data_IF_062865414105
#
_entry.id   IF_062865414105
#
_cell.length_a   1.000
_cell.length_b   1.000
_cell.length_c   1.000
_cell.angle_alpha   90.00
_cell.angle_beta   90.00
_cell.angle_gamma   90.00
#
_symmetry.space_group_name_H-M   'P 1'
#
loop_
_entity.id
_entity.type
_entity.pdbx_description
1 polymer ?
#
# COMPACT_ATOMS: atom_id res chain seq x y z
N UNK A 1 -2.85 14.67 -7.17
CA UNK A 1 -2.29 13.82 -7.93
C UNK A 1 -2.16 15.60 -9.40
N UNK A 2 -1.32 16.04 -9.68
CA UNK A 2 -1.29 17.00 -10.35
C UNK A 2 -1.38 16.82 -12.08
N UNK A 3 -2.27 17.14 -12.86
CA UNK A 3 -2.87 16.74 -14.08
C UNK A 3 -1.94 17.04 -14.87
N UNK A 4 -0.96 16.73 -15.93
CA UNK A 4 -0.07 17.20 -16.45
C UNK A 4 -0.93 18.45 -17.81
N UNK A 5 -0.22 19.73 -18.01
CA UNK A 5 -0.96 20.80 -18.61
C UNK A 5 -0.08 20.39 -19.72
N UNK A 6 -0.56 21.17 -21.00
CA UNK A 6 -0.25 20.88 -22.10
C UNK A 6 0.82 21.73 -22.58
N UNK A 7 1.03 22.90 -21.32
CA UNK A 7 2.37 23.60 -21.51
C UNK A 7 4.06 22.66 -20.85
N UNK A 8 2.96 21.52 -20.16
CA UNK A 8 4.56 20.93 -19.59
C UNK A 8 4.86 19.70 -20.87
N UNK A 9 4.15 19.40 -21.51
CA UNK A 9 4.07 18.05 -22.97
C UNK A 9 4.91 19.23 -24.18
N UNK A 10 4.99 20.34 -23.95
CA UNK A 10 5.54 21.23 -24.79
C UNK A 10 6.84 21.36 -24.30
N UNK A 11 6.89 21.97 -23.02
CA UNK A 11 8.05 21.76 -22.74
C UNK A 11 9.03 20.20 -22.77
N UNK A 12 8.41 19.49 -22.38
CA UNK A 12 9.06 17.95 -22.32
C UNK A 12 9.58 17.72 -24.05
N UNK A 13 8.60 17.94 -24.75
CA UNK A 13 8.84 17.77 -26.30
C UNK A 13 9.94 18.50 -26.73
N UNK A 14 10.46 19.66 -26.26
CA UNK A 14 11.62 20.70 -26.64
C UNK A 14 12.70 19.57 -26.32
N UNK A 15 12.86 18.96 -25.23
CA UNK A 15 13.62 18.39 -24.35
C UNK A 15 14.08 16.99 -24.92
N UNK A 16 13.55 16.34 -25.71
CA UNK A 16 13.04 14.96 -26.06
C UNK A 16 14.62 14.43 -26.69
N UNK A 17 15.08 15.54 -27.54
CA UNK A 17 16.61 15.47 -28.31
C UNK A 17 17.67 15.55 -27.85
N UNK A 18 17.68 16.57 -26.96
CA UNK A 18 19.07 17.03 -26.23
C UNK A 18 18.73 17.64 -24.69
N UNK A 19 20.05 17.81 -24.37
CA UNK A 19 20.25 18.75 -23.05
C UNK A 19 19.80 20.17 -23.90
N UNK A 20 18.70 21.10 -23.01
CA UNK A 20 18.78 22.64 -23.50
C UNK A 20 18.63 23.57 -22.75
N UNK A 21 19.43 24.92 -22.93
CA UNK A 21 19.55 25.71 -21.52
C UNK A 21 17.88 26.37 -21.68
N UNK A 22 17.90 26.92 -20.49
CA UNK A 22 16.63 27.61 -20.08
C UNK A 22 16.16 28.82 -21.42
N UNK A 23 17.50 29.76 -21.42
CA UNK A 23 17.06 30.11 -22.76
C UNK A 23 16.52 30.07 -24.01
N UNK A 24 17.06 28.71 -24.30
CA UNK A 24 16.66 28.35 -25.82
C UNK A 24 15.09 27.67 -25.58
N UNK A 25 15.05 26.98 -25.03
CA UNK A 25 13.46 26.30 -24.53
C UNK A 25 13.01 27.24 -24.07
N UNK A 26 12.55 28.33 -23.55
CA UNK A 26 12.37 29.73 -23.88
C UNK A 26 12.16 30.69 -24.98
N UNK A 27 12.56 30.95 -25.58
CA UNK A 27 12.97 31.15 -27.34
C UNK A 27 11.79 30.65 -28.03
N UNK A 28 12.17 29.48 -28.12
CA UNK A 28 11.21 28.01 -28.88
C UNK A 28 10.03 28.02 -28.29
N UNK A 29 9.61 28.41 -27.11
CA UNK A 29 7.96 28.32 -26.52
C UNK A 29 7.31 29.83 -26.67
N UNK A 30 7.98 30.83 -27.13
CA UNK A 30 7.80 32.04 -27.05
C UNK A 30 7.61 32.66 -25.33
N UNK A 31 8.25 32.26 -24.59
CA UNK A 31 7.64 32.52 -22.83
C UNK A 31 9.25 33.13 -22.23
N UNK A 32 8.46 33.66 -21.16
CA UNK A 32 9.29 34.29 -20.40
C UNK A 32 9.84 33.04 -19.68
N UNK A 33 11.50 33.13 -19.54
CA UNK A 33 12.16 32.54 -18.93
C UNK A 33 12.17 32.51 -17.28
N UNK A 34 12.21 33.42 -16.55
CA UNK A 34 11.30 33.06 -15.18
C UNK A 34 10.33 32.11 -14.88
N UNK A 35 9.09 32.60 -15.70
CA UNK A 35 7.89 31.80 -15.78
C UNK A 35 8.33 30.21 -16.06
N UNK A 36 9.41 30.12 -16.53
CA UNK A 36 9.30 28.57 -17.40
C UNK A 36 10.05 28.08 -16.39
N UNK A 37 11.28 28.88 -15.53
CA UNK A 37 12.09 27.59 -14.63
C UNK A 37 11.63 26.95 -13.68
N UNK A 38 10.50 28.64 -12.79
CA UNK A 38 9.83 27.98 -11.96
C UNK A 38 8.76 26.53 -12.11
N UNK A 39 8.32 26.73 -13.70
CA UNK A 39 7.32 25.39 -14.03
C UNK A 39 8.62 24.34 -14.37
N UNK A 40 9.84 24.30 -14.94
CA UNK A 40 10.68 23.36 -14.84
C UNK A 40 11.55 22.90 -13.70
N UNK A 41 11.25 23.45 -12.41
CA UNK A 41 11.43 22.99 -11.26
C UNK A 41 10.28 22.28 -11.02
N UNK A 42 8.96 22.55 -11.51
CA UNK A 42 7.94 21.30 -11.05
C UNK A 42 8.24 20.18 -11.28
N UNK A 43 8.55 20.33 -12.52
CA UNK A 43 8.81 19.30 -13.37
C UNK A 43 9.64 18.23 -12.96
N UNK A 44 10.93 19.15 -12.20
CA UNK A 44 12.43 18.49 -11.82
C UNK A 44 11.78 17.43 -10.45
N UNK A 45 10.75 18.60 -9.70
CA UNK A 45 10.30 17.45 -8.52
C UNK A 45 9.30 16.50 -8.37
N UNK A 46 8.79 16.79 -9.85
CA UNK A 46 7.89 15.41 -10.18
C UNK A 46 8.78 14.54 -10.62
N UNK A 47 10.50 14.40 -11.05
CA UNK A 47 11.28 13.39 -11.47
C UNK A 47 10.77 13.36 -12.96
N UNK A 48 10.64 14.15 -13.94
CA UNK A 48 10.47 14.40 -15.15
C UNK A 48 11.46 14.91 -16.20
N UNK A 49 12.43 15.88 -15.14
CA UNK A 49 13.03 16.47 -15.78
C UNK A 49 14.76 16.75 -15.08
N UNK A 50 16.05 16.58 -15.50
CA UNK A 50 17.01 16.90 -14.29
C UNK A 50 17.79 18.17 -15.02
N UNK A 51 18.54 18.65 -14.11
CA UNK A 51 19.43 19.98 -14.08
C UNK A 51 20.73 18.95 -14.92
N UNK A 52 21.12 19.08 -15.73
CA UNK A 52 22.49 18.95 -16.79
C UNK A 52 22.79 19.97 -16.91
N UNK A 53 23.98 20.53 -16.29
CA UNK A 53 25.27 21.09 -17.02
C UNK A 53 24.36 22.56 -16.26
N UNK A 54 24.52 23.41 -17.45
CA UNK A 54 23.62 24.41 -17.59
C UNK A 54 22.22 24.49 -18.51
N UNK A 55 21.74 23.27 -18.62
CA UNK A 55 20.52 22.91 -18.99
C UNK A 55 19.58 21.75 -18.53
N UNK A 56 18.47 21.57 -19.19
CA UNK A 56 17.50 20.62 -18.48
C UNK A 56 17.50 19.37 -19.44
N UNK A 57 17.50 18.21 -18.93
CA UNK A 57 17.09 16.74 -19.84
C UNK A 57 16.07 16.27 -19.34
N UNK A 58 15.44 15.44 -20.22
CA UNK A 58 14.80 14.58 -20.23
C UNK A 58 15.21 13.26 -19.20
N UNK A 59 14.24 12.95 -17.92
CA UNK A 59 14.42 11.73 -16.91
C UNK A 59 13.77 10.70 -18.16
N UNK A 60 14.35 9.10 -17.44
CA UNK A 60 13.57 8.31 -17.79
C UNK A 60 11.70 8.19 -18.24
N UNK A 61 11.30 8.58 -16.79
CA UNK A 61 9.85 8.74 -16.59
C UNK A 61 9.06 9.82 -17.73
N UNK A 62 10.06 11.05 -17.77
CA UNK A 62 9.90 11.92 -18.83
C UNK A 62 9.72 11.98 -20.20
N UNK A 63 10.58 11.20 -20.93
CA UNK A 63 10.59 10.03 -21.92
C UNK A 63 9.26 9.29 -21.87
N UNK A 64 8.98 8.25 -21.44
CA UNK A 64 8.16 7.36 -21.17
C UNK A 64 6.70 8.12 -21.10
N UNK A 65 6.55 9.14 -20.09
CA UNK A 65 5.37 10.21 -20.51
C UNK A 65 5.17 10.89 -21.90
N UNK A 66 5.98 10.95 -22.67
CA UNK A 66 5.71 11.38 -23.91
C UNK A 66 5.67 10.70 -25.07
N UNK A 67 6.52 9.51 -24.98
CA UNK A 67 5.91 8.45 -25.46
C UNK A 67 4.30 7.83 -25.21
N UNK A 68 3.55 8.12 -23.97
CA UNK A 68 2.47 7.71 -23.75
C UNK A 68 1.58 8.47 -24.77
N UNK A 69 0.46 7.93 -25.58
CA UNK A 69 -0.23 8.91 -26.28
C UNK A 69 -1.61 9.74 -25.13
N UNK A 70 -1.51 10.88 -25.52
CA UNK A 70 -1.94 11.80 -24.60
C UNK A 70 -3.75 11.83 -24.27
N UNK A 71 -3.75 10.77 -24.57
CA UNK A 71 -5.21 10.05 -24.13
C UNK A 71 -5.56 9.18 -22.89
N UNK A 72 -4.64 9.01 -22.23
CA UNK A 72 -4.39 8.05 -21.03
C UNK A 72 -4.18 6.55 -21.85
N UNK A 73 -4.55 6.31 -22.22
CA UNK A 73 -4.73 5.09 -23.27
C UNK A 73 -3.39 4.43 -23.58
N UNK A 74 -2.31 4.61 -22.55
CA UNK A 74 -0.84 4.50 -23.14
C UNK A 74 -0.33 3.87 -21.51
N UNK A 75 -0.83 3.44 -20.59
CA UNK A 75 -0.12 3.27 -19.45
C UNK A 75 0.06 1.95 -19.35
N UNK A 76 -0.76 0.96 -19.95
CA UNK A 76 -0.54 -0.49 -19.43
C UNK A 76 0.31 -1.05 -20.61
N UNK A 77 0.38 -0.19 -22.03
CA UNK A 77 0.99 -0.67 -23.34
C UNK A 77 2.93 -0.72 -23.30
N UNK A 78 3.27 0.57 -22.85
CA UNK A 78 4.51 0.66 -22.56
C UNK A 78 5.68 -0.52 -22.28
N UNK A 79 4.75 -0.96 -21.01
CA UNK A 79 5.40 -2.36 -20.22
C UNK A 79 4.89 -3.25 -20.73
N UNK A 80 4.42 -3.95 -21.82
CA UNK A 80 3.89 -4.80 -22.52
C UNK A 80 5.04 -5.59 -23.70
N UNK A 81 5.63 -6.58 -24.01
CA UNK A 81 6.61 -6.78 -24.77
C UNK A 81 5.80 -6.85 -26.02
N UNK A 82 6.30 -6.48 -27.33
CA UNK A 82 5.62 -6.27 -28.76
C UNK A 82 4.96 -7.64 -29.27
N UNK A 83 6.00 -9.12 -29.08
CA UNK A 83 5.24 -10.10 -29.10
C UNK A 83 4.22 -10.48 -28.91
N UNK A 84 3.73 -9.82 -27.16
CA UNK A 84 2.72 -10.52 -25.97
C UNK A 84 1.90 -8.93 -26.47
N UNK A 85 1.87 -7.50 -27.20
CA UNK A 85 0.83 -7.23 -27.34
C UNK A 85 0.74 -7.53 -28.72
N UNK A 86 0.86 -8.14 -29.88
CA UNK A 86 1.07 -8.85 -30.74
C UNK A 86 -0.02 -10.12 -30.91
N UNK A 87 0.77 -10.86 -29.67
CA UNK A 87 -0.48 -11.89 -29.41
C UNK A 87 -1.84 -11.73 -28.82
N UNK A 88 -1.99 -10.62 -27.95
CA UNK A 88 -3.08 -9.84 -27.63
C UNK A 88 -3.92 -9.36 -28.62
N UNK A 89 -3.73 -8.66 -29.52
CA UNK A 89 -4.33 -7.98 -30.60
C UNK A 89 -4.68 -9.46 -31.50
N UNK A 90 -3.97 -10.16 -31.80
CA UNK A 90 -4.65 -11.30 -32.68
C UNK A 90 -5.85 -12.19 -32.12
N UNK A 91 -5.91 -12.01 -30.99
CA UNK A 91 -7.04 -12.44 -30.17
C UNK A 91 -8.38 -11.85 -30.71
N UNK A 92 -8.87 -10.82 -31.33
CA UNK A 92 -9.69 -9.97 -32.00
C UNK A 92 -10.74 -9.80 -31.21
N UNK A 93 -10.23 -9.55 -29.67
CA UNK A 93 -12.01 -9.39 -28.21
C UNK A 93 -11.87 -7.76 -28.45
N UNK A 94 -13.19 -7.54 -27.58
CA UNK A 94 -13.58 -6.25 -27.19
C UNK A 94 -12.62 -5.21 -26.93
N UNK A 95 -12.68 -3.94 -26.55
CA UNK A 95 -11.26 -3.30 -26.01
C UNK A 95 -11.04 -3.59 -24.93
N UNK A 96 -12.75 -3.47 -24.13
CA UNK A 96 -12.49 -3.67 -22.71
C UNK A 96 -11.74 -5.33 -22.01
N UNK A 97 -11.51 -6.03 -22.93
CA UNK A 97 -11.38 -7.47 -22.81
C UNK A 97 -9.55 -7.62 -22.67
N UNK A 98 -9.06 -6.62 -24.32
CA UNK A 98 -7.65 -6.91 -24.19
C UNK A 98 -7.42 -5.76 -23.11
N UNK A 99 -7.68 -5.15 -22.68
CA UNK A 99 -6.94 -4.17 -21.44
C UNK A 99 -7.27 -5.28 -20.13
N UNK A 100 -8.03 -5.97 -19.80
CA UNK A 100 -7.67 -6.62 -18.71
C UNK A 100 -7.00 -8.12 -18.98
N UNK A 101 -6.70 -8.54 -20.44
CA UNK A 101 -5.77 -9.22 -20.62
C UNK A 101 -4.16 -8.69 -19.92
N UNK A 102 -4.29 -7.65 -20.62
CA UNK A 102 -3.10 -6.51 -20.75
C UNK A 102 -2.48 -6.42 -18.78
N UNK A 103 -3.40 -6.08 -17.92
CA UNK A 103 -3.74 -5.95 -17.01
C UNK A 103 -3.16 -7.27 -16.28
N UNK A 104 -3.62 -8.38 -16.57
CA UNK A 104 -3.65 -9.64 -16.22
C UNK A 104 -1.62 -10.22 -16.09
N UNK A 105 -1.29 -9.64 -17.56
CA UNK A 105 -0.20 -10.32 -17.99
C UNK A 105 0.90 -9.57 -17.00
N UNK A 106 1.01 -7.93 -17.09
CA UNK A 106 1.96 -6.95 -16.14
C UNK A 106 1.59 -7.29 -14.82
N UNK A 107 0.78 -7.61 -14.26
CA UNK A 107 0.77 -8.39 -12.89
C UNK A 107 1.00 -9.58 -12.84
N UNK A 108 1.77 -10.97 -14.06
CA UNK A 108 2.29 -11.93 -13.87
C UNK A 108 3.33 -11.72 -13.79
N UNK A 109 3.66 -10.60 -15.01
CA UNK A 109 5.50 -9.93 -15.33
C UNK A 109 5.80 -9.32 -13.97
N UNK A 110 5.32 -8.76 -13.45
CA UNK A 110 5.63 -7.86 -12.07
C UNK A 110 6.25 -8.79 -11.52
N UNK A 111 5.37 -9.93 -10.91
CA UNK A 111 5.46 -10.31 -9.72
C UNK A 111 6.25 -11.79 -9.73
N UNK A 112 6.78 -12.54 -11.46
CA UNK A 112 7.45 -13.42 -11.56
C UNK A 112 6.07 -14.59 -11.33
N UNK A 113 5.65 -15.03 -10.71
CA UNK A 113 4.47 -15.83 -10.09
C UNK A 113 3.15 -14.91 -9.44
N UNK A 114 2.10 -16.04 -9.64
CA UNK A 114 0.78 -15.43 -9.00
C UNK A 114 -0.15 -16.90 -9.36
N UNK A 115 -1.11 -17.05 -8.17
CA UNK A 115 -2.36 -18.01 -8.27
C UNK A 115 -3.60 -17.16 -8.78
N UNK A 116 -4.02 -17.59 -9.27
CA UNK A 116 -5.35 -17.49 -10.36
C UNK A 116 -6.14 -16.33 -9.16
N UNK A 117 -6.36 -16.32 -8.22
CA UNK A 117 -7.11 -15.46 -6.98
C UNK A 117 -6.32 -14.72 -6.94
N UNK A 118 -5.32 -14.31 -6.40
CA UNK A 118 -3.98 -12.79 -6.68
C UNK A 118 -4.59 -12.15 -7.97
N UNK A 119 -4.44 -12.74 -9.19
CA UNK A 119 -4.29 -12.08 -10.27
C UNK A 119 -5.90 -11.48 -9.91
N UNK A 120 -6.65 -12.32 -10.31
CA UNK A 120 -8.46 -11.68 -9.82
C UNK A 120 -8.32 -10.62 -8.80
N UNK A 121 -8.18 -11.21 -7.57
CA UNK A 121 -8.36 -9.99 -6.51
C UNK A 121 -7.40 -8.66 -6.71
N UNK A 122 -6.34 -8.68 -7.80
CA UNK A 122 -5.92 -7.31 -7.89
C UNK A 122 -6.48 -6.88 -9.19
N UNK A 123 -6.87 -7.55 -9.97
CA UNK A 123 -6.83 -6.99 -11.47
C UNK A 123 -8.33 -6.42 -11.78
N UNK A 124 -9.44 -7.46 -11.34
CA UNK A 124 -10.60 -7.60 -11.87
C UNK A 124 -11.63 -6.50 -11.22
N UNK A 125 -11.15 -5.86 -10.10
CA UNK A 125 -12.12 -4.45 -9.93
C UNK A 125 -11.83 -3.02 -10.82
N UNK A 126 -10.72 -2.80 -11.31
CA UNK A 126 -10.46 -1.92 -11.97
C UNK A 126 -10.78 -2.53 -14.20
N UNK A 127 -10.55 -4.10 -14.36
CA UNK A 127 -10.53 -4.62 -15.08
C UNK A 127 -11.76 -5.24 -15.46
N UNK A 128 -12.98 -5.72 -15.16
CA UNK A 128 -13.94 -6.84 -15.50
C UNK A 128 -14.71 -6.98 -16.78
N UNK A 129 -14.13 -6.37 -17.44
CA UNK A 129 -14.29 -6.75 -18.83
C UNK A 129 -16.06 -7.27 -19.03
N UNK A 130 -16.72 -6.51 -18.38
CA UNK A 130 -18.33 -6.94 -18.64
C UNK A 130 -19.20 -8.66 -17.59
N UNK A 131 -18.16 -9.06 -16.80
CA UNK A 131 -18.34 -9.95 -16.24
C UNK A 131 -18.79 -9.73 -14.85
N UNK A 132 -19.58 -10.45 -14.28
CA UNK A 132 -20.33 -10.05 -12.96
C UNK A 132 -19.62 -10.14 -11.51
N UNK A 133 -18.57 -11.51 -11.54
CA UNK A 133 -17.65 -11.86 -10.46
C UNK A 133 -16.26 -12.13 -10.76
N UNK A 134 -15.25 -12.07 -10.42
CA UNK A 134 -14.09 -12.29 -10.58
C UNK A 134 -13.68 -13.61 -10.85
N UNK A 135 -14.60 -14.35 -10.58
CA UNK A 135 -14.33 -16.01 -10.47
C UNK A 135 -14.37 -16.03 -12.37
N UNK A 136 -15.54 -15.70 -12.82
CA UNK A 136 -16.15 -16.28 -13.70
C UNK A 136 -15.31 -15.25 -14.65
N UNK A 137 -14.98 -14.16 -14.68
CA UNK A 137 -14.29 -13.25 -15.28
C UNK A 137 -12.84 -14.23 -14.99
N UNK A 138 -11.89 -14.57 -13.94
CA UNK A 138 -10.89 -15.68 -14.79
C UNK A 138 -11.09 -17.00 -15.05
N UNK A 139 -12.17 -17.75 -14.76
CA UNK A 139 -12.48 -18.84 -15.84
C UNK A 139 -12.60 -18.84 -16.49
N UNK A 140 -13.66 -18.48 -17.48
CA UNK A 140 -14.02 -17.86 -18.43
C UNK A 140 -13.36 -16.89 -19.65
N UNK A 141 -12.67 -16.47 -19.26
CA UNK A 141 -11.87 -15.41 -20.56
C UNK A 141 -10.37 -15.41 -19.74
N UNK A 142 -10.23 -14.44 -18.96
CA UNK A 142 -8.44 -13.96 -18.85
C UNK A 142 -7.51 -15.07 -19.05
N UNK A 143 -8.45 -16.56 -18.00
CA UNK A 143 -7.40 -18.08 -17.72
C UNK A 143 -6.90 -18.20 -19.25
N UNK A 144 -7.81 -18.56 -20.18
CA UNK A 144 -7.56 -18.85 -21.45
C UNK A 144 -6.67 -18.16 -22.81
N UNK A 145 -6.64 -16.66 -22.32
CA UNK A 145 -5.75 -15.86 -23.06
C UNK A 145 -4.64 -16.05 -22.41
N UNK A 146 -4.36 -15.66 -21.42
CA UNK A 146 -3.21 -15.56 -20.75
C UNK A 146 -2.54 -16.81 -20.73
N UNK A 147 -2.77 -17.76 -21.05
CA UNK A 147 -1.87 -18.94 -21.02
C UNK A 147 -1.26 -18.94 -22.54
N UNK A 148 -2.56 -18.54 -24.00
CA UNK A 148 -1.50 -18.51 -24.71
C UNK A 148 -0.40 -17.09 -25.15
N UNK A 149 0.15 -16.08 -24.15
CA UNK A 149 1.42 -15.54 -23.90
C UNK A 149 1.90 -15.78 -24.04
N UNK A 150 3.37 -15.30 -25.00
CA UNK A 150 4.85 -15.39 -24.69
C UNK A 150 5.21 -15.50 -23.36
N UNK A 151 6.01 -16.57 -23.05
CA UNK A 151 6.99 -15.99 -21.85
C UNK A 151 5.93 -16.55 -20.92
N UNK A 152 4.39 -17.19 -20.81
CA UNK A 152 3.49 -17.29 -19.48
C UNK A 152 3.37 -18.83 -19.51
N UNK A 153 4.07 -19.14 -18.35
CA UNK A 153 3.40 -20.74 -18.40
C UNK A 153 2.28 -21.32 -17.59
N UNK A 154 1.50 -21.74 -17.98
CA UNK A 154 0.23 -22.41 -17.24
C UNK A 154 0.65 -22.99 -16.14
N UNK A 155 -0.15 -23.48 -14.47
CA UNK A 155 0.33 -24.35 -13.89
C UNK A 155 0.13 -25.92 -13.93
N UNK A 156 0.80 -26.91 -14.34
CA UNK A 156 0.13 -28.21 -14.60
C UNK A 156 -0.62 -28.51 -13.23
N UNK A 157 -0.37 -28.27 -11.94
CA UNK A 157 -1.36 -28.58 -11.00
C UNK A 157 -2.85 -27.55 -10.75
N UNK A 158 -2.93 -26.16 -11.72
CA UNK A 158 -3.79 -25.42 -11.79
C UNK A 158 -3.68 -24.10 -10.65
N UNK A 159 -2.52 -24.33 -9.78
CA UNK A 159 -2.12 -22.99 -8.80
C UNK A 159 -1.47 -21.89 -9.13
N UNK A 160 -0.63 -21.93 -9.33
CA UNK A 160 0.69 -21.04 -9.96
C UNK A 160 0.71 -20.54 -10.87
N UNK A 161 0.40 -19.56 -11.79
CA UNK A 161 1.03 -19.30 -12.95
C UNK A 161 2.53 -18.63 -12.87
N UNK A 162 3.00 -18.73 -13.90
CA UNK A 162 4.69 -18.12 -13.73
C UNK A 162 4.91 -17.32 -15.16
N UNK A 163 6.03 -16.03 -14.99
CA UNK A 163 6.12 -15.48 -16.43
C UNK A 163 7.35 -16.00 -16.63
N UNK A 164 8.08 -16.54 -17.23
CA UNK A 164 9.48 -16.03 -17.60
C UNK A 164 10.00 -15.63 -19.01
N UNK A 165 10.53 -14.34 -18.94
CA UNK A 165 11.08 -13.90 -19.80
C UNK A 165 11.87 -14.21 -21.12
N UNK A 166 13.06 -15.26 -20.42
CA UNK A 166 13.29 -16.77 -21.07
C UNK A 166 12.76 -17.70 -22.17
N UNK A 167 11.20 -17.62 -21.78
CA UNK A 167 10.67 -18.62 -22.81
C UNK A 167 9.99 -18.17 -24.37
N UNK A 168 10.12 -16.58 -23.76
CA UNK A 168 9.43 -15.77 -25.62
C UNK A 168 10.30 -16.02 -26.22
N UNK A 169 11.80 -16.40 -26.24
CA UNK A 169 12.93 -15.83 -27.55
C UNK A 169 13.21 -17.06 -28.40
N UNK A 170 12.00 -18.11 -28.04
CA UNK A 170 12.27 -19.59 -28.76
C UNK A 170 13.24 -19.65 -28.43
N UNK A 171 13.99 -19.60 -27.88
CA UNK A 171 15.12 -20.28 -27.27
C UNK A 171 15.62 -21.40 -26.64
N UNK A 172 15.86 -22.66 -27.54
CA UNK A 172 16.14 -24.36 -27.01
C UNK A 172 16.68 -23.22 -25.95
N UNK A 173 16.78 -23.04 -24.93
CA UNK A 173 18.32 -22.98 -23.65
C UNK A 173 17.79 -24.69 -22.91
N UNK A 174 17.83 -25.58 -23.13
CA UNK A 174 18.44 -26.70 -22.08
C UNK A 174 18.67 -25.81 -20.97
N UNK A 175 17.29 -25.80 -19.93
CA UNK A 175 17.88 -25.44 -18.39
C UNK A 175 18.50 -26.64 -17.74
N UNK A 176 20.18 -25.86 -17.73
CA UNK A 176 20.75 -27.03 -16.57
C UNK A 176 20.70 -27.19 -15.08
N UNK A 177 19.83 -27.34 -15.22
CA UNK A 177 19.06 -27.56 -13.41
C UNK A 177 20.14 -27.64 -12.60
N UNK A 178 21.26 -27.58 -12.10
CA UNK A 178 21.75 -27.37 -10.85
C UNK A 178 22.12 -26.44 -10.20
N UNK A 179 21.53 -25.34 -10.04
CA UNK A 179 21.21 -24.19 -9.13
C UNK A 179 20.12 -23.84 -8.46
N UNK A 180 19.90 -24.57 -6.92
CA UNK A 180 19.49 -24.97 -5.96
C UNK A 180 17.93 -24.67 -6.03
N UNK A 181 16.94 -25.89 -5.98
CA UNK A 181 15.34 -25.47 -6.38
C UNK A 181 15.33 -25.30 -4.60
N UNK A 182 16.09 -25.07 -3.94
CA UNK A 182 15.68 -25.56 -2.13
C UNK A 182 15.41 -24.07 -1.50
N UNK A 183 14.90 -22.61 -2.03
CA UNK A 183 14.60 -21.48 -1.14
C UNK A 183 13.25 -21.04 -2.66
N UNK A 184 12.55 -21.14 -1.95
CA UNK A 184 11.08 -20.38 -2.76
C UNK A 184 11.89 -18.99 -2.21
N UNK A 185 11.74 -18.36 -3.47
CA UNK A 185 11.73 -16.90 -3.46
C UNK A 185 10.49 -16.05 -3.21
N UNK A 186 10.41 -15.95 -1.54
CA UNK A 186 9.43 -15.21 -1.03
C UNK A 186 9.36 -13.91 -1.28
N UNK A 187 7.76 -13.73 -2.40
CA UNK A 187 7.95 -12.24 -2.91
C UNK A 187 7.40 -11.31 -1.97
N UNK A 188 7.35 -11.09 -0.29
CA UNK A 188 7.19 -10.97 0.06
C UNK A 188 5.13 -11.39 0.55
N UNK A 189 4.88 -11.90 -0.44
CA UNK A 189 3.36 -12.00 -0.64
C UNK A 189 2.70 -13.62 -0.48
N UNK A 190 3.08 -14.01 0.73
CA UNK A 190 2.21 -15.24 1.56
C UNK A 190 1.27 -14.55 2.09
N UNK A 191 0.03 -14.68 1.50
CA UNK A 191 -1.38 -14.65 1.60
C UNK A 191 -1.78 -16.47 2.16
N UNK A 192 -1.82 -15.88 3.42
CA UNK A 192 -2.53 -17.91 3.67
C UNK A 192 -3.77 -17.91 2.78
N UNK A 193 -2.89 -19.08 1.60
CA UNK A 193 -3.95 -19.49 0.80
C UNK A 193 -5.11 -20.26 1.76
N UNK A 194 -5.03 -20.70 2.63
CA UNK A 194 -5.36 -22.08 3.40
C UNK A 194 -6.64 -21.86 4.03
N UNK A 195 -6.33 -20.57 4.58
CA UNK A 195 -7.40 -19.74 4.60
C UNK A 195 -8.23 -19.20 3.78
N UNK A 196 -9.62 -19.61 3.69
CA UNK A 196 -10.51 -19.46 2.17
C UNK A 196 -10.54 -18.03 1.93
N UNK A 197 -9.86 -17.68 1.39
CA UNK A 197 -9.86 -16.18 0.72
C UNK A 197 -11.16 -16.02 0.32
N UNK A 198 -12.36 -15.19 1.45
CA UNK A 198 -13.60 -15.10 1.55
C UNK A 198 -13.80 -14.35 0.56
N UNK A 199 -14.38 -14.83 -0.21
CA UNK A 199 -14.67 -14.25 -1.69
C UNK A 199 -15.28 -12.70 -1.42
N UNK A 200 -16.02 -12.15 -0.36
CA UNK A 200 -16.37 -10.98 0.13
C UNK A 200 -15.37 -9.76 -0.16
N UNK A 201 -14.58 -9.54 -1.09
CA UNK A 201 -13.85 -8.10 -1.70
C UNK A 201 -13.88 -7.37 -0.29
N UNK A 202 -13.23 -6.42 -0.17
CA UNK A 202 -12.86 -5.50 1.18
C UNK A 202 -14.06 -4.56 0.96
N UNK A 203 -13.58 -3.79 2.24
CA UNK A 203 -14.84 -2.86 2.67
C UNK A 203 -15.72 -1.99 1.43
N UNK A 204 -14.69 -1.74 0.53
CA UNK A 204 -14.84 -1.26 -0.48
C UNK A 204 -16.37 -2.24 -1.52
N UNK A 205 -16.16 -3.29 -1.88
CA UNK A 205 -16.88 -4.43 -2.27
C UNK A 205 -18.41 -4.30 -1.64
N UNK A 206 -18.35 -4.67 -0.31
CA UNK A 206 -19.47 -4.76 0.31
C UNK A 206 -20.21 -3.45 0.13
N UNK A 207 -19.62 -2.46 0.23
CA UNK A 207 -20.23 -1.10 -0.01
C UNK A 207 -20.56 -0.98 -1.32
N UNK A 208 -20.24 -1.33 -2.72
CA UNK A 208 -20.43 -1.00 -3.65
C UNK A 208 -21.94 -2.00 -4.24
N UNK A 209 -21.73 -3.23 -3.34
CA UNK A 209 -23.22 -4.47 -3.73
C UNK A 209 -24.20 -3.79 -2.74
N UNK A 210 -24.02 -3.21 -1.50
CA UNK A 210 -24.90 -2.15 -0.86
C UNK A 210 -25.84 -1.52 -1.95
N UNK A 211 -27.04 -2.15 -1.88
CA UNK A 211 -28.54 -1.15 -2.12
C UNK A 211 -28.61 0.38 -1.48
N UNK A 212 -27.76 1.19 -1.01
CA UNK A 212 -27.84 2.28 -0.48
C UNK A 212 -27.34 3.75 -0.98
N UNK A 213 -27.88 4.29 -0.75
CA UNK A 213 -27.57 5.93 -1.28
C UNK A 213 -26.37 6.20 -0.45
N UNK A 214 -25.80 7.24 -1.38
CA UNK A 214 -24.12 7.92 -1.38
C UNK A 214 -24.16 8.12 0.71
N UNK A 215 -25.26 8.66 1.15
CA UNK A 215 -24.94 9.28 2.49
C UNK A 215 -24.98 7.92 3.58
N UNK A 216 -26.06 7.05 2.81
CA UNK A 216 -25.67 5.39 3.72
C UNK A 216 -24.47 5.14 3.41
N UNK A 217 -24.10 5.24 2.24
CA UNK A 217 -22.40 4.53 2.47
C UNK A 217 -21.44 4.99 2.91
N UNK A 218 -21.30 6.18 3.11
CA UNK A 218 -21.01 7.38 3.60
C UNK A 218 -20.66 7.13 5.53
N UNK A 219 -21.89 6.84 5.87
CA UNK A 219 -22.37 6.22 7.50
C UNK A 219 -21.55 5.35 7.69
N UNK A 220 -21.61 4.35 6.81
CA UNK A 220 -21.46 3.16 6.82
C UNK A 220 -19.86 2.97 7.02
N UNK A 221 -19.09 3.65 5.71
CA UNK A 221 -17.83 4.22 6.00
C UNK A 221 -16.95 5.00 7.29
N UNK A 222 -18.06 6.25 8.01
CA UNK A 222 -17.69 6.16 8.91
C UNK A 222 -17.83 5.34 10.68
N UNK A 223 -19.08 4.72 10.40
CA UNK A 223 -19.29 3.51 11.16
C UNK A 223 -17.75 2.63 11.53
N UNK A 224 -17.42 2.13 10.24
CA UNK A 224 -16.31 1.53 10.19
C UNK A 224 -14.79 2.00 10.19
N UNK A 225 -14.78 2.73 10.63
CA UNK A 225 -13.49 3.79 11.10
C UNK A 225 -13.55 3.64 12.20
N UNK A 226 -14.71 4.43 13.10
CA UNK A 226 -14.54 4.20 14.04
C UNK A 226 -14.38 2.65 15.37
N UNK A 227 -14.89 1.94 14.44
CA UNK A 227 -15.15 0.76 14.85
C UNK A 227 -12.97 0.45 15.10
N UNK A 228 -12.56 0.44 13.93
CA UNK A 228 -11.23 0.49 13.28
C UNK A 228 -10.29 0.53 14.45
N UNK A 229 -10.73 2.42 14.68
CA UNK A 229 -9.91 3.06 15.32
C UNK A 229 -9.98 2.43 17.02
N UNK A 230 -11.36 2.32 17.69
CA UNK A 230 -11.59 2.03 18.78
C UNK A 230 -11.67 0.27 19.23
N UNK A 231 -11.05 -0.28 17.87
CA UNK A 231 -10.86 -1.67 17.88
C UNK A 231 -12.80 -2.38 18.07
N UNK A 232 -13.06 -2.11 19.42
CA UNK A 232 -14.79 -2.50 19.71
C UNK A 232 -15.38 -1.94 19.95
N UNK A 233 -16.69 -2.09 19.46
CA UNK A 233 -17.71 -0.67 20.25
C UNK A 233 -19.29 -1.53 20.04
N UNK A 234 -20.15 -0.88 20.73
CA UNK A 234 -21.36 -1.43 20.75
C UNK A 234 -22.41 -1.07 19.55
N UNK A 235 -23.79 -1.45 19.35
CA UNK A 235 -24.41 -0.98 18.28
C UNK A 235 -25.07 0.56 18.50
N UNK A 236 -24.73 0.99 19.75
CA UNK A 236 -25.32 2.18 20.23
C UNK A 236 -24.80 3.12 20.11
N UNK A 237 -23.19 2.95 20.30
CA UNK A 237 -21.67 3.76 20.29
C UNK A 237 -21.73 4.33 18.73
N UNK A 238 -21.77 3.05 17.87
CA UNK A 238 -21.62 3.37 16.68
C UNK A 238 -22.71 4.40 15.89
N UNK A 239 -23.65 4.02 16.20
CA UNK A 239 -24.85 4.48 15.28
C UNK A 239 -25.73 5.93 16.04
N UNK A 240 -25.20 5.90 17.19
CA UNK A 240 -25.05 7.61 17.76
C UNK A 240 -23.97 8.39 17.13
N UNK A 241 -22.65 8.45 17.26
CA UNK A 241 -21.89 8.88 17.10
C UNK A 241 -21.87 9.04 15.42
N UNK A 242 -22.38 8.35 14.66
CA UNK A 242 -22.70 8.30 13.48
C UNK A 242 -24.02 9.17 12.95
N UNK A 243 -24.82 9.03 13.68
CA UNK A 243 -25.98 9.73 13.20
C UNK A 243 -25.78 11.57 13.86
N UNK A 244 -24.99 11.44 14.47
CA UNK A 244 -24.77 13.05 15.43
C UNK A 244 -23.81 13.59 14.14
N UNK A 245 -23.23 12.81 13.66
CA UNK A 245 -22.30 13.40 12.65
C UNK A 245 -22.43 13.33 10.83
N UNK A 246 -23.15 12.42 11.06
CA UNK A 246 -23.47 12.70 9.26
C UNK A 246 -24.90 12.37 9.70
N UNK A 247 -25.96 13.01 8.57
CA UNK A 247 -27.22 13.11 8.59
C UNK A 247 -27.74 12.14 7.31
N UNK A 248 -27.82 10.62 7.82
CA UNK A 248 -27.82 10.03 6.72
C UNK A 248 -29.62 9.53 6.19
N UNK A 249 -30.40 10.51 6.70
CA UNK A 249 -31.92 10.65 6.51
C UNK A 249 -32.32 9.52 7.24
N UNK A 250 -31.97 9.24 8.08
CA UNK A 250 -32.82 8.98 9.58
C UNK A 250 -32.82 9.43 10.54
N UNK A 251 -34.36 8.68 10.62
CA UNK A 251 -34.69 9.72 12.43
C UNK A 251 -34.06 9.89 13.55
N UNK A 252 -33.68 8.26 13.44
CA UNK A 252 -33.28 7.40 15.19
C UNK A 252 -31.76 6.96 14.87
N UNK A 253 -30.74 6.92 15.74
CA UNK A 253 -29.99 6.61 15.58
C UNK A 253 -30.16 4.47 15.56
N UNK A 254 -31.42 4.30 15.77
CA UNK A 254 -31.24 2.43 15.86
C UNK A 254 -32.13 2.56 14.91
N UNK A 255 -32.62 3.24 14.19
CA UNK A 255 -33.17 3.20 12.70
C UNK A 255 -32.02 3.11 11.57
N UNK A 256 -30.86 3.96 11.71
CA UNK A 256 -29.78 3.70 11.06
C UNK A 256 -29.20 2.36 10.84
N UNK A 257 -29.22 2.15 12.39
CA UNK A 257 -28.47 0.69 12.10
C UNK A 257 -29.20 -0.32 12.27
N UNK A 258 -30.30 -0.79 12.33
CA UNK A 258 -31.12 -1.44 12.16
C UNK A 258 -31.00 -1.88 10.58
N UNK A 259 -30.95 -0.51 9.79
CA UNK A 259 -31.58 -0.91 8.24
C UNK A 259 -30.58 -0.18 7.06
N UNK A 260 -29.23 -0.02 7.94
CA UNK A 260 -28.06 0.80 6.83
C UNK A 260 -26.92 -0.14 7.60
N UNK A 261 -26.58 0.38 8.73
CA UNK A 261 -25.25 -0.17 9.39
C UNK A 261 -25.34 -1.61 9.64
N UNK A 262 -26.44 -2.35 9.87
CA UNK A 262 -26.49 -4.10 10.91
C UNK A 262 -26.11 -4.44 9.30
N UNK A 263 -26.94 -4.02 8.07
CA UNK A 263 -26.70 -5.06 7.03
C UNK A 263 -25.56 -5.38 6.42
N UNK A 264 -25.05 -3.93 6.71
CA UNK A 264 -23.64 -3.71 5.67
C UNK A 264 -22.04 -4.24 7.21
N UNK A 265 -22.69 -4.18 8.18
CA UNK A 265 -21.84 -4.48 8.57
C UNK A 265 -21.51 -6.56 8.75
N UNK A 266 -22.96 -6.83 8.84
CA UNK A 266 -23.09 -8.34 8.26
C UNK A 266 -22.27 -9.26 7.25
N UNK A 267 -22.48 -8.07 6.21
CA UNK A 267 -21.05 -8.65 4.74
C UNK A 267 -19.94 -8.51 5.00
N UNK A 268 -19.50 -7.46 6.19
CA UNK A 268 -17.91 -7.22 5.60
C UNK A 268 -16.92 -8.25 6.29
N UNK A 269 -16.35 -9.21 5.74
CA UNK A 269 -15.48 -9.93 6.50
C UNK A 269 -14.17 -9.37 7.65
N UNK A 270 -13.99 -8.17 7.55
CA UNK A 270 -13.15 -7.51 8.17
C UNK A 270 -14.00 -7.13 9.89
N UNK A 271 -15.02 -7.13 9.79
CA UNK A 271 -16.25 -6.84 11.06
C UNK A 271 -16.84 -7.85 11.69
N UNK A 272 -16.18 -8.32 12.61
CA UNK A 272 -16.67 -9.45 13.89
C UNK A 272 -18.03 -9.27 14.63
N UNK A 273 -18.72 -9.78 14.36
CA UNK A 273 -19.83 -9.89 15.58
C UNK A 273 -19.20 -10.27 16.98
N UNK A 274 -19.32 -10.10 18.27
CA UNK A 274 -18.32 -10.49 19.53
C UNK A 274 -19.64 -11.10 20.17
N UNK A 275 -20.52 -9.99 20.47
CA UNK A 275 -21.87 -10.58 21.09
C UNK A 275 -23.10 -9.92 20.30
N UNK A 276 -24.62 -9.92 20.89
CA UNK A 276 -25.77 -9.53 20.67
C UNK A 276 -25.72 -8.10 19.85
N UNK A 277 -24.96 -7.09 20.80
CA UNK A 277 -25.02 -5.89 20.51
C UNK A 277 -23.36 -5.14 20.49
N UNK A 278 -21.87 -6.21 20.40
CA UNK A 278 -20.86 -5.76 20.23
C UNK A 278 -20.61 -6.30 19.09
N UNK A 279 -19.69 -5.54 18.02
CA UNK A 279 -18.90 -5.59 17.26
C UNK A 279 -17.55 -5.17 17.18
N UNK A 280 -16.39 -6.02 16.63
CA UNK A 280 -14.80 -6.01 16.49
C UNK A 280 -14.46 -5.51 14.44
N UNK A 281 -13.22 -4.75 14.82
CA UNK A 281 -12.52 -4.76 13.60
C UNK A 281 -11.34 -5.69 13.71
N UNK A 282 -11.40 -7.46 12.71
CA UNK A 282 -10.93 -8.75 13.07
C UNK A 282 -9.29 -8.11 13.03
N UNK A 283 -8.78 -6.87 12.05
CA UNK A 283 -7.26 -6.39 12.37
C UNK A 283 -6.84 -5.74 13.84
N UNK A 284 -7.50 -5.75 14.60
CA UNK A 284 -7.14 -4.53 15.86
C UNK A 284 -6.65 -5.66 16.53
N UNK A 285 -5.30 -5.88 16.71
CA UNK A 285 -4.87 -6.78 17.56
C UNK A 285 -4.51 -6.37 19.02
N UNK A 286 -5.47 -7.01 20.01
CA UNK A 286 -5.96 -6.60 21.40
C UNK A 286 -4.79 -6.08 22.48
N UNK A 287 -3.16 -5.40 21.76
CA UNK A 287 -2.39 -5.18 22.33
C UNK A 287 -2.21 -3.89 22.90
N UNK A 288 -3.86 -3.15 23.44
CA UNK A 288 -4.46 -2.14 23.92
C UNK A 288 -5.26 -2.06 25.31
N UNK A 289 -5.64 -3.52 25.48
CA UNK A 289 -6.85 -3.97 26.48
C UNK A 289 -5.82 -4.19 27.62
N UNK A 290 -4.89 -3.44 28.10
CA UNK A 290 -4.70 -3.14 29.74
C UNK A 290 -4.65 -2.17 30.75
N UNK A 291 -6.49 -2.44 31.30
CA UNK A 291 -6.39 -0.89 31.79
C UNK A 291 -7.59 -0.83 32.11
N UNK A 292 -8.61 -1.72 33.41
CA UNK A 292 -9.48 -1.85 33.92
C UNK A 292 -10.96 -1.64 33.50
N UNK A 293 -11.43 -2.95 34.20
CA UNK A 293 -12.90 -3.27 34.06
C UNK A 293 -12.89 -2.05 35.62
N UNK A 294 -14.33 -2.18 35.07
CA UNK A 294 -14.98 -0.90 36.47
C UNK A 294 -15.73 -2.13 36.98
N UNK A 295 -14.99 -2.52 38.39
CA UNK A 295 -15.69 -3.47 39.62
C UNK A 295 -16.82 -2.84 40.17
N UNK A 296 -18.47 -3.20 40.09
CA UNK A 296 -19.32 -3.03 40.56
C UNK A 296 -18.90 -2.31 41.88
N UNK A 297 -20.58 -1.79 43.05
CA UNK A 297 -20.06 -1.41 43.69
C UNK A 297 -20.10 -2.20 44.78
N UNK A 298 -19.49 -2.28 46.09
CA UNK A 298 -19.62 -2.77 47.37
C UNK A 298 -19.23 -1.63 48.48
N UNK A 299 -20.06 -1.22 49.40
CA UNK A 299 -19.69 -0.24 50.11
C UNK A 299 -19.17 -0.35 51.48
N UNK A 300 -18.42 0.80 51.97
CA UNK A 300 -18.03 1.01 53.43
C UNK A 300 -16.54 0.14 53.39
N UNK A 301 -15.52 1.70 54.16
CA UNK A 301 -15.30 2.25 55.63
C UNK A 301 -14.41 3.14 55.18
N UNK A 302 -14.06 4.43 56.38
CA UNK A 302 -12.99 4.70 56.65
C UNK A 302 -12.01 4.37 57.71
N UNK A 303 -11.46 4.71 57.29
CA UNK A 303 -9.72 4.23 57.89
C UNK A 303 -8.35 5.04 57.78
N UNK A 304 -8.03 5.68 58.91
CA UNK A 304 -6.85 6.61 58.35
C UNK A 304 -5.53 5.82 58.77
N UNK A 305 -4.49 6.89 58.20
CA UNK A 305 -2.97 6.55 58.50
C UNK A 305 -1.99 5.53 57.84
N UNK A 306 -0.85 5.49 57.01
CA UNK A 306 0.10 5.74 57.85
C UNK A 306 1.56 6.36 56.68
N UNK A 307 2.25 7.28 57.47
CA UNK A 307 3.24 7.27 56.54
C UNK A 307 4.27 6.49 55.98
N UNK A 308 4.88 6.45 54.71
CA UNK A 308 6.49 6.29 54.91
C UNK A 308 7.11 6.57 53.51
N UNK A 309 8.08 7.05 53.78
CA UNK A 309 9.69 7.32 53.13
C UNK A 309 9.83 7.41 52.05
N UNK A 310 10.26 8.62 51.57
CA UNK A 310 10.98 9.01 50.36
C UNK A 310 12.30 8.17 50.17
N UNK A 311 12.48 7.38 49.53
CA UNK A 311 13.72 6.44 49.28
C UNK A 311 15.01 7.36 48.12
N UNK A 312 15.92 8.36 48.15
CA UNK A 312 16.90 8.84 47.40
C UNK A 312 17.53 8.10 46.71
N UNK A 313 17.42 7.97 45.72
CA UNK A 313 18.42 7.12 44.79
C UNK A 313 19.30 7.87 44.10
N UNK A 314 20.26 7.98 44.32
CA UNK A 314 21.58 7.90 43.29
C UNK A 314 21.98 7.45 42.72
N UNK A 315 21.75 7.99 40.97
CA UNK A 315 22.05 7.84 40.13
C UNK A 315 23.82 8.28 40.00
N UNK A 316 24.28 7.53 40.04
CA UNK A 316 26.10 7.49 39.97
C UNK A 316 26.15 7.63 38.32
N UNK A 317 26.51 8.51 37.82
CA UNK A 317 26.87 9.49 36.46
C UNK A 317 28.52 8.75 35.94
N UNK A 318 28.18 7.18 35.30
CA UNK A 318 29.26 7.12 34.38
C UNK A 318 29.60 7.80 33.38
N UNK A 319 31.08 8.57 33.41
CA UNK A 319 31.50 8.84 32.31
C UNK A 319 31.75 8.12 31.14
N UNK A 320 31.78 8.51 30.07
CA UNK A 320 32.41 7.64 28.69
C UNK A 320 32.13 6.09 28.25
N UNK A 321 30.73 6.13 27.31
CA UNK A 321 30.94 5.41 26.41
C UNK A 321 30.44 5.35 25.25
N UNK A 322 31.25 5.46 24.30
CA UNK A 322 31.32 6.41 23.59
C UNK A 322 30.37 6.10 21.52
N UNK A 323 29.41 6.27 21.24
CA UNK A 323 29.26 7.21 20.09
C UNK A 323 28.13 8.17 19.71
N UNK A 324 29.03 9.76 19.33
CA UNK A 324 28.06 11.00 19.23
C UNK A 324 28.65 11.22 17.60
N UNK A 325 28.08 10.19 16.73
CA UNK A 325 28.35 9.92 15.23
C UNK A 325 29.84 10.01 14.84
N UNK A 326 30.58 9.80 15.94
CA UNK A 326 32.38 9.26 15.62
C UNK A 326 32.42 7.60 15.48
N UNK A 327 33.68 7.22 15.72
CA UNK A 327 34.48 5.63 15.91
C UNK A 327 34.32 5.37 16.98
N UNK A 328 33.12 4.31 17.32
CA UNK A 328 32.27 3.34 18.02
C UNK A 328 33.58 2.92 19.48
N UNK A 329 33.55 2.22 20.18
CA UNK A 329 32.15 1.38 20.30
C UNK A 329 31.25 1.35 21.77
N UNK A 330 30.29 0.69 21.21
CA UNK A 330 29.24 -0.14 22.26
C UNK A 330 28.71 -1.52 20.90
N UNK A 331 29.43 -2.17 20.30
CA UNK A 331 28.45 -3.27 19.51
C UNK A 331 28.45 -4.12 20.42
N UNK A 332 27.08 -4.50 20.07
CA UNK A 332 25.80 -5.90 20.63
C UNK A 332 25.75 -5.55 21.68
N UNK A 333 25.23 -4.35 22.23
CA UNK A 333 24.09 -4.80 23.72
C UNK A 333 22.59 -4.26 23.20
N UNK A 334 22.04 -5.18 23.61
CA UNK A 334 20.40 -4.84 23.77
C UNK A 334 20.37 -3.36 24.82
N UNK A 335 19.36 -2.69 24.13
CA UNK A 335 18.76 -1.74 24.75
C UNK A 335 17.66 -1.75 25.94
N UNK A 336 17.86 -2.23 27.32
CA UNK A 336 17.17 -2.39 28.44
C UNK A 336 15.79 -1.21 28.43
N UNK A 337 14.65 -1.33 28.50
CA UNK A 337 13.77 -0.15 28.63
C UNK A 337 12.54 -0.29 29.45
N UNK A 338 12.29 -0.17 30.18
CA UNK A 338 10.72 -0.28 31.14
C UNK A 338 10.80 -2.24 31.30
N UNK A 339 11.75 -3.27 30.99
CA UNK A 339 11.78 -4.41 31.20
C UNK A 339 11.44 -5.19 29.24
N UNK A 340 11.80 -3.74 28.61
CA UNK A 340 11.81 -4.76 27.07
C UNK A 340 13.14 -4.51 27.08
N UNK A 341 13.87 -5.47 25.94
CA UNK A 341 15.20 -5.31 25.30
C UNK A 341 14.90 -5.32 23.88
N UNK A 342 15.47 -4.11 23.53
CA UNK A 342 15.53 -3.78 21.80
C UNK A 342 16.49 -4.01 21.43
N UNK A 343 16.86 -5.07 20.50
CA UNK A 343 18.02 -5.44 19.42
C UNK A 343 18.21 -4.50 17.79
N UNK A 344 19.00 -4.01 17.80
CA UNK A 344 19.12 -3.63 16.31
C UNK A 344 19.33 -4.34 15.66
N UNK A 345 18.58 -4.51 14.34
CA UNK A 345 18.98 -5.52 13.46
C UNK A 345 20.27 -5.55 12.70
N UNK A 346 21.08 -6.75 12.81
CA UNK A 346 22.34 -6.73 11.65
C UNK A 346 22.29 -5.92 10.27
N UNK A 347 21.49 -5.81 10.20
CA UNK A 347 21.34 -4.98 8.48
C UNK A 347 21.24 -3.45 8.55
N UNK A 348 21.08 -2.91 9.50
CA UNK A 348 20.82 -0.92 9.81
C UNK A 348 22.16 -0.88 9.71
N UNK A 349 22.72 -0.09 9.40
CA UNK A 349 24.34 0.96 9.66
C UNK A 349 23.26 2.26 10.97
N UNK A 350 22.36 1.60 11.65
CA UNK A 350 22.18 2.83 12.66
C UNK A 350 22.46 2.33 14.23
N UNK A 351 23.21 3.41 14.90
CA UNK A 351 23.39 3.61 16.26
C UNK A 351 22.04 4.26 16.79
N UNK A 352 21.79 3.35 18.16
CA UNK A 352 20.53 3.46 18.91
C UNK A 352 21.27 4.23 20.36
N UNK A 353 20.88 5.03 20.64
CA UNK A 353 20.94 5.70 21.76
C UNK A 353 19.90 6.55 22.88
N UNK A 354 20.11 5.63 24.55
CA UNK A 354 18.61 5.75 25.06
C UNK A 354 19.12 6.81 25.98
N UNK A 355 18.15 7.78 26.32
CA UNK A 355 18.89 8.55 27.03
C UNK A 355 17.44 8.96 28.17
N UNK A 356 17.64 9.32 29.49
CA UNK A 356 16.37 9.73 30.14
C UNK A 356 16.78 11.35 30.43
N UNK A 357 15.49 12.22 30.50
CA UNK A 357 15.09 13.10 30.82
C UNK A 357 13.94 12.92 31.34
N UNK A 358 14.39 13.75 32.86
CA UNK A 358 13.24 14.12 33.62
C UNK A 358 12.30 12.68 33.88
N UNK A 359 12.89 11.96 33.95
CA UNK A 359 11.72 10.93 34.29
C UNK A 359 11.44 9.85 33.44
N UNK A 360 11.47 10.81 31.99
CA UNK A 360 11.04 10.16 30.41
C UNK A 360 12.24 9.65 30.22
N UNK A 361 12.00 8.25 29.13
CA UNK A 361 12.91 7.49 28.21
C UNK A 361 12.81 8.20 27.15
N UNK A 362 14.00 8.62 26.41
CA UNK A 362 13.90 8.76 25.05
C UNK A 362 14.83 8.12 24.13
N UNK A 363 14.07 7.59 23.13
CA UNK A 363 15.29 6.88 22.14
C UNK A 363 15.91 7.32 21.35
N UNK A 364 16.80 7.90 20.73
CA UNK A 364 17.26 8.33 19.35
C UNK A 364 18.48 7.69 18.72
N UNK A 365 17.90 7.59 17.11
CA UNK A 365 18.17 6.76 16.19
C UNK A 365 19.27 7.30 15.40
N UNK A 366 20.63 7.28 15.66
CA UNK A 366 21.12 7.87 13.91
C UNK A 366 21.25 7.06 12.77
N UNK A 367 20.44 7.43 11.72
CA UNK A 367 21.09 7.49 10.00
C UNK A 367 22.12 7.49 9.37
N UNK A 368 22.81 7.04 8.90
CA UNK A 368 23.87 6.96 7.68
C UNK A 368 23.52 7.50 6.61
N UNK A 369 23.95 8.42 6.05
CA UNK A 369 23.56 8.96 4.63
C UNK A 369 24.43 8.20 4.03
N UNK A 370 24.19 7.90 2.68
CA UNK A 370 25.61 7.53 1.61
C UNK A 370 25.94 8.54 0.67
N UNK A 371 26.68 9.39 0.83
CA UNK A 371 27.23 10.10 -0.26
C UNK A 371 28.42 10.77 0.43
N UNK A 372 29.51 10.38 -0.46
CA UNK A 372 30.64 10.79 -0.87
C UNK A 372 31.40 9.24 -0.61
N UNK A 373 31.47 8.48 -1.79
CA UNK A 373 32.44 7.62 -1.90
C UNK A 373 33.37 8.39 -3.47
#
# INVERSE_FOLDING_TARGET
MTTLRDEDRAILETLEDANRSLDAIAEELDRDPDDLDDRLQELHDNGLVHAKGEGWSLTRDGRNLLRAPGDGSADDRIDTPEEVEAAIQSFQVRPDRTDAIRAAFAYLRHWDEATAGEIAADVYDEHPAGYPDPDEWWEQFVREYLAELPGVQRPDDGETWRYDETAGDGGTATRDDAASADRPRKNGREVDLDEPTDPRGGLKHALETLDATDAERDAVLAAAALLRERGTATEDELAAAVHAAHDPGYETPEALWERCLRPAFESLPEIERRSERQWRHAGATGESASGATPDAADELDTGADDATEASDAETETADDDVCPVCGKPSAGRSVHLGGETIVPSRRSRSCVRATQVDGAAAITIYYHDRERG
#
